data_IF_241156034164
#
_entry.id   IF_241156034164
#
_cell.length_a   1.000
_cell.length_b   1.000
_cell.length_c   1.000
_cell.angle_alpha   90.00
_cell.angle_beta   90.00
_cell.angle_gamma   90.00
#
_symmetry.space_group_name_H-M   'P 1'
#
loop_
_entity.id
_entity.type
_entity.pdbx_description
1 polymer ?
#
# COMPACT_ATOMS: atom_id res chain seq x y z
N UNK A 1 -44.82 3.57 7.22
CA UNK A 1 -44.21 4.98 6.24
C UNK A 1 -43.01 5.09 6.77
N UNK A 2 -41.81 4.80 6.16
CA UNK A 2 -40.81 5.10 7.21
C UNK A 2 -40.25 6.60 6.19
N UNK A 3 -40.11 7.91 6.95
CA UNK A 3 -39.74 8.62 6.38
C UNK A 3 -37.67 8.89 6.27
N UNK A 4 -37.62 8.49 5.06
CA UNK A 4 -36.02 8.66 4.95
C UNK A 4 -35.60 10.22 4.80
N UNK A 5 -35.39 10.61 6.57
CA UNK A 5 -34.29 11.70 6.25
C UNK A 5 -34.05 11.84 5.45
N UNK A 6 -34.12 12.72 4.26
CA UNK A 6 -33.59 13.08 2.98
C UNK A 6 -32.42 14.08 3.84
N UNK A 7 -31.04 13.92 3.94
CA UNK A 7 -29.69 14.14 3.94
C UNK A 7 -29.88 15.40 3.89
N UNK A 8 -29.49 16.53 4.14
CA UNK A 8 -29.08 17.99 3.50
C UNK A 8 -27.99 17.65 2.23
N UNK A 9 -27.87 17.77 1.23
CA UNK A 9 -27.06 17.63 -0.06
C UNK A 9 -26.54 19.65 0.01
N UNK A 10 -25.39 19.55 1.27
CA UNK A 10 -24.76 20.74 1.49
C UNK A 10 -24.03 20.93 0.44
N UNK A 11 -23.11 20.45 -0.33
CA UNK A 11 -22.33 20.11 -1.68
C UNK A 11 -23.33 20.10 -2.94
N UNK A 12 -22.74 20.66 -3.84
CA UNK A 12 -22.81 20.95 -5.28
C UNK A 12 -22.40 19.76 -6.32
N UNK A 13 -22.82 18.58 -5.83
CA UNK A 13 -21.77 17.18 -6.36
C UNK A 13 -21.83 17.17 -7.87
N UNK A 14 -22.62 18.00 -8.99
CA UNK A 14 -22.42 18.24 -10.49
C UNK A 14 -21.92 18.97 -10.58
N UNK A 15 -21.64 20.06 -9.70
CA UNK A 15 -20.40 20.81 -10.08
C UNK A 15 -19.17 20.49 -9.58
N UNK A 16 -19.34 20.05 -8.55
CA UNK A 16 -17.46 19.35 -8.04
C UNK A 16 -17.25 18.04 -8.74
N UNK A 17 -18.33 17.39 -9.42
CA UNK A 17 -17.48 16.13 -10.47
C UNK A 17 -17.45 16.50 -11.87
N UNK A 18 -17.76 17.98 -12.18
CA UNK A 18 -17.89 17.95 -13.89
C UNK A 18 -16.53 17.83 -14.33
N UNK A 19 -16.43 17.51 -15.54
CA UNK A 19 -15.33 17.19 -16.26
C UNK A 19 -14.46 15.87 -15.90
N UNK A 20 -14.71 15.06 -14.87
CA UNK A 20 -14.38 13.69 -14.73
C UNK A 20 -15.17 12.77 -15.96
N UNK A 21 -14.18 12.01 -16.67
CA UNK A 21 -14.49 10.76 -17.24
C UNK A 21 -15.68 9.75 -17.03
N UNK A 22 -15.54 9.22 -15.67
CA UNK A 22 -16.62 8.29 -15.64
C UNK A 22 -16.96 9.04 -13.90
N UNK A 23 -18.11 10.05 -14.41
CA UNK A 23 -18.60 10.76 -12.81
C UNK A 23 -19.42 9.49 -12.52
N UNK A 24 -19.95 8.96 -12.52
CA UNK A 24 -20.89 7.73 -11.60
C UNK A 24 -19.97 6.83 -10.80
N UNK A 25 -18.71 6.32 -11.10
CA UNK A 25 -17.58 6.23 -10.27
C UNK A 25 -17.19 6.60 -9.50
N UNK A 26 -16.75 7.81 -9.44
CA UNK A 26 -16.68 9.14 -8.75
C UNK A 26 -17.64 9.38 -7.47
N UNK A 27 -18.92 9.80 -8.02
CA UNK A 27 -19.92 9.70 -6.81
C UNK A 27 -20.26 8.72 -6.25
N UNK A 28 -19.84 7.57 -6.50
CA UNK A 28 -20.11 6.65 -5.50
C UNK A 28 -18.77 6.46 -4.79
N UNK A 29 -17.82 6.43 -5.53
CA UNK A 29 -16.43 5.76 -4.76
C UNK A 29 -15.64 7.09 -3.71
N UNK A 30 -15.65 8.14 -4.28
CA UNK A 30 -14.65 9.01 -3.37
C UNK A 30 -15.59 10.03 -2.39
N UNK A 31 -14.85 10.36 -1.36
CA UNK A 31 -15.12 11.53 -0.20
C UNK A 31 -15.48 12.98 -1.52
N UNK A 32 -16.23 13.81 -1.45
CA UNK A 32 -16.38 14.73 -2.11
C UNK A 32 -15.93 15.90 -0.84
N UNK A 33 -14.95 16.84 -1.76
CA UNK A 33 -14.47 17.85 -1.09
C UNK A 33 -14.82 19.09 -1.40
N UNK A 34 -15.00 20.30 -0.46
CA UNK A 34 -15.49 21.92 -1.11
C UNK A 34 -14.44 23.01 -0.32
N UNK A 35 -13.48 23.11 -0.84
CA UNK A 35 -12.63 24.24 -0.04
C UNK A 35 -12.26 25.41 -0.70
N UNK A 36 -12.10 26.73 -0.45
CA UNK A 36 -12.36 28.05 -0.93
C UNK A 36 -10.81 27.92 -2.07
N UNK A 37 -9.93 27.14 -1.79
CA UNK A 37 -8.23 27.44 -2.32
C UNK A 37 -9.05 26.90 -3.98
N UNK A 38 -8.88 27.55 -5.09
CA UNK A 38 -9.34 26.57 -6.31
C UNK A 38 -7.94 25.69 -6.78
N UNK A 39 -6.99 26.04 -6.17
CA UNK A 39 -5.34 24.88 -6.58
C UNK A 39 -5.68 23.76 -5.80
N UNK A 40 -6.00 23.63 -4.35
CA UNK A 40 -6.26 22.54 -3.53
C UNK A 40 -7.50 21.49 -4.05
N UNK A 41 -8.27 21.96 -4.48
CA UNK A 41 -10.05 21.90 -5.11
C UNK A 41 -9.33 21.06 -6.54
N UNK A 42 -8.95 21.76 -7.45
CA UNK A 42 -8.34 20.53 -8.26
C UNK A 42 -7.67 19.94 -8.31
N UNK A 43 -6.52 19.64 -7.22
CA UNK A 43 -5.57 19.13 -6.73
C UNK A 43 -6.33 17.97 -6.32
N UNK A 44 -7.32 17.83 -5.22
CA UNK A 44 -8.10 16.97 -5.09
C UNK A 44 -8.73 15.95 -5.90
N UNK A 45 -9.47 16.31 -7.10
CA UNK A 45 -10.01 15.91 -7.85
C UNK A 45 -9.37 15.07 -8.97
N UNK A 46 -7.92 15.87 -9.13
CA UNK A 46 -7.05 15.13 -10.08
C UNK A 46 -6.61 14.00 -9.78
N UNK A 47 -6.26 13.83 -8.23
CA UNK A 47 -6.18 12.98 -7.78
C UNK A 47 -6.49 11.29 -7.39
N UNK A 48 -7.46 12.05 -7.28
CA UNK A 48 -8.88 11.23 -7.63
C UNK A 48 -8.62 9.89 -8.83
N UNK A 49 -8.86 11.40 -9.84
CA UNK A 49 -8.97 10.45 -11.52
C UNK A 49 -7.36 9.91 -11.56
N UNK A 50 -5.94 10.91 -11.45
CA UNK A 50 -4.84 9.49 -11.24
C UNK A 50 -5.02 8.16 -10.63
N UNK A 51 -5.54 8.00 -8.89
CA UNK A 51 -5.82 7.03 -8.46
C UNK A 51 -6.71 5.84 -9.35
N UNK A 52 -7.58 6.55 -9.54
CA UNK A 52 -8.53 5.43 -10.71
C UNK A 52 -8.20 5.24 -11.68
N UNK A 53 -7.26 5.64 -12.49
CA UNK A 53 -6.73 4.90 -13.81
C UNK A 53 -5.39 4.42 -13.37
N UNK A 54 -4.80 4.12 -12.65
CA UNK A 54 -4.48 2.86 -11.88
C UNK A 54 -4.99 1.56 -11.42
N UNK A 55 -5.79 1.62 -10.90
CA UNK A 55 -6.76 0.64 -10.84
C UNK A 55 -7.14 -0.46 -11.59
N UNK A 56 -6.38 -1.19 -11.30
CA UNK A 56 -6.40 -2.22 -12.75
C UNK A 56 -7.27 -3.38 -11.93
N UNK A 57 -7.84 -3.89 -13.63
CA UNK A 57 -8.47 -5.02 -13.12
C UNK A 57 -7.50 -6.67 -13.60
N UNK A 58 -7.63 -7.33 -12.81
CA UNK A 58 -6.39 -8.55 -12.96
C UNK A 58 -7.29 -10.02 -13.23
N UNK A 59 -8.23 -10.00 -13.70
CA UNK A 59 -9.19 -10.73 -13.60
C UNK A 59 -9.94 -11.74 -12.14
N UNK A 60 -11.28 -12.83 -12.69
CA UNK A 60 -11.89 -12.84 -11.32
C UNK A 60 -11.06 -13.70 -10.27
N UNK A 61 -9.81 -13.73 -9.84
CA UNK A 61 -8.85 -14.73 -9.39
C UNK A 61 -8.26 -14.02 -8.50
N UNK A 62 -7.89 -12.41 -8.99
CA UNK A 62 -6.50 -11.47 -7.78
C UNK A 62 -7.53 -10.52 -8.03
N UNK A 63 -8.84 -9.76 -8.82
CA UNK A 63 -9.18 -8.85 -8.62
C UNK A 63 -8.55 -7.90 -8.96
N UNK A 64 -8.85 -6.20 -8.11
CA UNK A 64 -8.14 -5.19 -8.59
C UNK A 64 -6.62 -4.96 -8.13
N UNK A 65 -5.82 -4.36 -9.02
CA UNK A 65 -4.47 -4.40 -8.47
C UNK A 65 -4.49 -2.67 -8.73
N UNK A 66 -3.39 -1.92 -7.83
CA UNK A 66 -3.05 -0.54 -7.82
C UNK A 66 -1.61 -0.57 -8.87
N UNK A 67 -1.55 -0.13 -10.38
CA UNK A 67 -0.22 0.02 -10.94
C UNK A 67 0.51 1.00 -10.35
N UNK A 68 1.98 1.11 -10.29
CA UNK A 68 2.75 2.85 -10.24
C UNK A 68 2.73 3.18 -11.18
N UNK A 69 3.22 2.18 -12.67
CA UNK A 69 3.31 2.47 -13.73
C UNK A 69 2.08 2.06 -14.63
N UNK A 70 1.69 3.25 -15.81
CA UNK A 70 0.56 2.81 -16.61
C UNK A 70 0.60 1.67 -17.12
N UNK A 71 1.89 1.79 -17.58
CA UNK A 71 2.28 0.55 -18.33
C UNK A 71 3.56 -0.47 -17.54
N UNK A 72 3.24 -2.11 -17.50
CA UNK A 72 3.86 -3.07 -16.99
C UNK A 72 5.69 -2.46 -17.56
N UNK A 73 6.46 -2.88 -16.41
CA UNK A 73 7.62 -2.52 -16.63
C UNK A 73 8.64 -4.04 -16.13
N UNK A 74 9.67 -4.03 -16.75
CA UNK A 74 10.48 -5.51 -16.72
C UNK A 74 11.07 -5.97 -15.46
N UNK A 75 10.59 -5.36 -14.18
CA UNK A 75 10.92 -5.11 -13.07
C UNK A 75 9.53 -5.56 -12.01
N UNK A 76 8.41 -5.46 -12.57
CA UNK A 76 7.05 -5.27 -12.03
C UNK A 76 7.25 -6.98 -11.62
N UNK A 77 6.36 -6.98 -10.77
CA UNK A 77 5.33 -8.50 -10.48
C UNK A 77 4.48 -8.81 -11.25
N UNK A 78 3.66 -10.32 -11.65
CA UNK A 78 2.53 -10.35 -12.63
C UNK A 78 1.86 -9.14 -12.86
N UNK A 79 1.14 -8.71 -14.02
CA UNK A 79 -0.05 -7.92 -13.89
C UNK A 79 0.78 -6.37 -14.02
N UNK A 80 2.30 -6.35 -13.72
CA UNK A 80 2.73 -4.90 -13.62
C UNK A 80 3.46 -4.61 -12.10
N UNK A 81 2.49 -5.23 -10.99
CA UNK A 81 2.53 -4.75 -9.93
C UNK A 81 3.68 -3.92 -9.33
N UNK A 82 3.67 -3.00 -8.89
CA UNK A 82 5.03 -3.04 -8.09
C UNK A 82 5.12 -1.96 -6.87
N UNK A 83 5.96 -3.10 -5.79
CA UNK A 83 5.78 -3.02 -4.55
C UNK A 83 5.74 -1.70 -3.66
N UNK A 84 7.33 -1.17 -4.36
CA UNK A 84 7.69 -0.22 -3.86
C UNK A 84 6.76 1.19 -2.93
N UNK A 85 5.55 1.33 -3.70
CA UNK A 85 4.25 2.53 -2.99
C UNK A 85 3.40 1.85 -2.28
N UNK A 86 3.08 0.90 -2.64
CA UNK A 86 1.81 -0.10 -2.08
C UNK A 86 1.38 -0.05 -1.00
N UNK A 87 2.27 0.37 -0.04
CA UNK A 87 2.23 0.90 1.58
C UNK A 87 0.78 2.61 0.85
N UNK A 88 1.24 2.74 -0.17
CA UNK A 88 0.48 4.06 -0.35
C UNK A 88 -0.58 4.22 -1.07
N UNK A 89 -0.63 3.08 -1.86
CA UNK A 89 -1.89 3.15 -2.33
C UNK A 89 -3.34 2.25 -1.67
N UNK A 90 -2.70 1.87 -0.68
CA UNK A 90 -3.33 1.34 0.46
C UNK A 90 -3.94 2.25 1.10
N UNK A 91 -2.70 3.25 1.23
CA UNK A 91 -3.42 4.23 2.36
C UNK A 91 -4.39 5.92 1.64
N UNK A 92 -3.54 5.58 0.33
CA UNK A 92 -4.74 6.32 -0.16
C UNK A 92 -6.30 5.97 -0.59
N UNK A 93 -6.09 4.78 -1.13
CA UNK A 93 -7.53 3.60 -1.34
C UNK A 93 -8.76 3.20 -0.53
N UNK A 94 -7.86 3.65 1.27
CA UNK A 94 -8.42 3.24 2.68
C UNK A 94 -9.95 4.46 2.30
N UNK A 95 -10.18 5.49 1.84
CA UNK A 95 -11.23 6.57 1.49
C UNK A 95 -12.09 6.37 0.31
N UNK A 96 -11.85 5.33 -0.68
CA UNK A 96 -12.60 4.58 -1.49
C UNK A 96 -14.02 3.48 -0.93
N UNK A 97 -14.88 4.26 -1.10
CA UNK A 97 -16.52 3.67 -0.23
C UNK A 97 -16.61 2.43 -0.41
N UNK A 98 -16.36 1.50 -2.04
CA UNK A 98 -16.27 0.49 -2.55
C UNK A 98 -15.01 -0.57 -1.98
N UNK A 99 -14.91 -0.78 -1.07
CA UNK A 99 -13.90 -1.53 0.07
C UNK A 99 -13.32 -3.06 -0.95
N UNK A 100 -14.00 -2.87 -1.57
CA UNK A 100 -12.92 -4.31 -2.83
C UNK A 100 -12.35 -4.09 -3.23
N UNK A 101 -11.66 -2.42 -4.03
CA UNK A 101 -10.74 -2.33 -4.24
C UNK A 101 -9.70 -2.40 -3.69
N UNK A 102 -9.52 -1.92 -2.46
CA UNK A 102 -8.49 -1.71 -1.39
C UNK A 102 -8.29 -3.24 -0.71
N UNK A 103 -9.02 -4.17 -0.47
CA UNK A 103 -8.98 -5.31 -0.27
C UNK A 103 -8.74 -6.31 -1.19
N UNK A 104 -8.85 -6.25 -2.23
CA UNK A 104 -8.04 -6.81 -3.58
C UNK A 104 -6.44 -6.28 -3.66
N UNK A 105 -6.38 -5.06 -3.78
CA UNK A 105 -4.62 -4.50 -3.55
C UNK A 105 -3.80 -5.19 -2.58
N UNK A 106 -4.89 -4.95 -1.38
CA UNK A 106 -4.38 -6.01 0.07
C UNK A 106 -3.84 -7.51 -0.34
N UNK A 107 -4.72 -8.20 -0.92
CA UNK A 107 -4.50 -9.50 -1.35
C UNK A 107 -3.92 -9.61 -2.06
N UNK A 108 -3.53 -9.29 -3.24
CA UNK A 108 -2.93 -8.74 -4.01
C UNK A 108 -1.44 -9.59 -4.10
N UNK A 109 -0.75 -8.58 -3.12
CA UNK A 109 0.55 -8.15 -2.35
C UNK A 109 0.50 -9.04 -1.32
N UNK A 110 -0.26 -9.54 -0.31
CA UNK A 110 -0.16 -10.73 0.37
C UNK A 110 -0.55 -11.91 0.72
N UNK A 111 -1.24 -12.27 -0.29
CA UNK A 111 -1.62 -13.54 -0.88
C UNK A 111 -1.96 -14.09 -1.76
N UNK A 112 -1.55 -13.08 -3.15
CA UNK A 112 -1.53 -13.20 -4.31
C UNK A 112 -0.16 -13.00 -5.21
N UNK A 113 -0.33 -12.47 -6.37
CA UNK A 113 1.06 -12.39 -7.37
C UNK A 113 2.20 -11.96 -6.58
N UNK A 114 1.81 -10.57 -5.60
CA UNK A 114 2.85 -10.21 -4.65
C UNK A 114 3.51 -11.40 -4.44
N UNK A 115 2.99 -12.17 -3.72
CA UNK A 115 3.42 -13.32 -2.79
C UNK A 115 4.32 -14.14 -3.88
N UNK A 116 4.44 -14.30 -5.17
CA UNK A 116 4.76 -15.53 -6.12
C UNK A 116 6.31 -15.34 -6.42
N UNK A 117 7.12 -16.71 -6.75
CA UNK A 117 8.44 -16.37 -6.96
C UNK A 117 8.98 -15.29 -7.63
N UNK A 118 10.14 -14.74 -7.33
CA UNK A 118 11.03 -14.10 -8.24
C UNK A 118 12.48 -14.51 -8.03
N UNK A 119 13.16 -14.45 -9.32
CA UNK A 119 14.30 -14.30 -8.97
C UNK A 119 15.08 -13.73 -8.30
N UNK A 120 16.41 -14.20 -7.97
CA UNK A 120 17.08 -13.33 -6.95
C UNK A 120 18.48 -13.13 -7.98
N UNK A 121 18.65 -11.84 -8.11
CA UNK A 121 19.77 -11.43 -9.07
C UNK A 121 19.85 -10.08 -8.79
N UNK A 122 20.54 -9.55 -9.45
CA UNK A 122 21.32 -7.85 -9.20
C UNK A 122 20.45 -6.56 -9.68
N UNK A 123 20.04 -6.81 -10.75
CA UNK A 123 18.97 -6.24 -11.38
C UNK A 123 17.19 -6.37 -10.62
N UNK A 124 17.11 -7.33 -9.90
CA UNK A 124 15.73 -7.26 -9.22
C UNK A 124 16.09 -8.22 -7.75
N UNK A 125 15.90 -7.31 -7.11
CA UNK A 125 16.48 -7.59 -5.00
C UNK A 125 16.89 -8.82 -4.98
N UNK A 126 18.25 -9.56 -5.11
CA UNK A 126 18.86 -10.80 -4.72
C UNK A 126 18.72 -11.30 -3.33
N UNK A 127 18.57 -10.29 -2.42
CA UNK A 127 18.23 -10.41 -0.99
C UNK A 127 16.81 -10.98 -0.90
N UNK A 128 15.38 -10.92 -1.39
CA UNK A 128 14.12 -11.54 -1.25
C UNK A 128 13.80 -12.35 -2.80
N UNK A 129 12.64 -13.15 -1.95
CA UNK A 129 12.57 -14.39 -3.24
C UNK A 129 11.01 -14.10 -3.43
N UNK A 130 10.54 -13.08 -3.37
CA UNK A 130 8.68 -12.94 -3.63
C UNK A 130 8.89 -11.69 -3.72
N UNK A 131 7.85 -11.17 -5.00
CA UNK A 131 7.94 -9.65 -5.26
C UNK A 131 6.55 -8.83 -4.17
N UNK A 132 6.51 -9.30 -3.05
CA UNK A 132 6.01 -8.29 -2.32
C UNK A 132 7.21 -8.01 -0.89
N UNK A 133 8.38 -8.74 -1.08
CA UNK A 133 9.64 -8.07 -1.16
C UNK A 133 10.65 -7.66 -1.70
N UNK A 134 10.32 -7.67 -2.82
CA UNK A 134 10.93 -6.68 -3.89
C UNK A 134 11.91 -5.55 -3.49
N UNK A 135 10.68 -4.33 -2.93
CA UNK A 135 11.06 -3.13 -1.88
C UNK A 135 10.70 -2.98 -0.96
N UNK A 136 11.19 -2.33 0.27
CA UNK A 136 10.80 -2.07 1.62
C UNK A 136 9.28 -1.47 1.54
N UNK A 137 8.01 -2.42 2.46
CA UNK A 137 6.70 -1.87 2.16
C UNK A 137 6.19 -2.34 4.15
N UNK A 138 5.38 -1.40 4.46
CA UNK A 138 4.99 -1.13 5.58
C UNK A 138 3.12 -1.40 5.36
N UNK A 139 3.15 -2.81 5.16
CA UNK A 139 1.52 -3.55 4.71
C UNK A 139 0.75 -3.30 6.25
N UNK A 140 1.46 -3.88 7.02
CA UNK A 140 0.45 -4.06 8.28
C UNK A 140 -0.19 -2.79 9.32
N UNK A 141 0.76 -1.59 9.08
CA UNK A 141 0.64 -0.64 9.21
C UNK A 141 -0.65 0.13 8.22
N UNK A 142 -0.54 0.06 7.44
CA UNK A 142 -1.28 0.61 6.21
C UNK A 142 -2.81 -0.29 6.26
N UNK A 143 -2.81 -1.76 6.41
CA UNK A 143 -4.20 -2.55 6.72
C UNK A 143 -4.62 -1.88 7.76
N UNK A 144 -3.95 -1.77 9.32
CA UNK A 144 -4.39 -1.80 10.11
C UNK A 144 -5.26 0.29 10.23
N UNK A 145 -4.06 0.87 9.58
CA UNK A 145 -5.39 2.33 9.39
C UNK A 145 -6.36 2.71 8.29
N UNK A 146 -6.48 1.43 7.43
CA UNK A 146 -8.03 0.83 6.80
C UNK A 146 -8.91 0.56 7.19
N UNK A 147 -8.53 -0.76 8.03
CA UNK A 147 -9.52 -0.85 9.42
C UNK A 147 -10.22 0.71 9.82
N UNK A 148 -9.41 1.16 10.65
CA UNK A 148 -9.74 2.34 11.14
C UNK A 148 -10.05 3.02 10.52
N UNK A 149 -10.40 3.06 9.23
CA UNK A 149 -11.12 3.70 8.45
C UNK A 149 -12.23 3.19 7.70
N UNK A 150 -12.39 1.93 7.63
CA UNK A 150 -13.74 0.93 7.41
C UNK A 150 -14.43 0.43 8.17
N UNK A 151 -13.84 0.26 9.55
CA UNK A 151 -14.56 -0.78 10.32
C UNK A 151 -14.50 -2.30 10.14
N UNK A 152 -13.96 -2.81 8.99
CA UNK A 152 -13.92 -3.87 8.35
C UNK A 152 -12.97 -4.94 9.36
N UNK A 153 -13.23 -5.24 10.37
CA UNK A 153 -12.54 -5.93 11.58
C UNK A 153 -12.28 -7.48 10.92
N UNK A 154 -13.63 -8.47 10.22
CA UNK A 154 -13.06 -9.37 9.40
C UNK A 154 -12.09 -9.85 8.40
N UNK A 155 -12.21 -8.77 7.75
CA UNK A 155 -10.84 -8.69 6.70
C UNK A 155 -9.78 -8.27 7.51
N UNK A 156 -9.22 -7.38 8.32
CA UNK A 156 -8.13 -7.06 8.64
C UNK A 156 -7.52 -8.53 9.84
N UNK A 157 -8.39 -8.85 10.38
CA UNK A 157 -7.99 -10.29 11.20
C UNK A 157 -7.89 -11.26 10.29
N UNK A 158 -8.41 -11.48 9.11
CA UNK A 158 -8.28 -12.67 8.37
C UNK A 158 -6.75 -12.16 7.16
N UNK A 159 -6.38 -11.48 7.76
CA UNK A 159 -5.15 -11.18 7.03
C UNK A 159 -3.65 -11.00 7.88
N UNK A 160 -4.31 -11.44 9.02
CA UNK A 160 -3.24 -11.87 10.34
C UNK A 160 -1.65 -12.41 10.27
N UNK A 161 -2.49 -13.72 9.37
CA UNK A 161 -1.74 -14.55 9.22
C UNK A 161 -0.14 -13.87 7.91
N UNK A 162 -1.05 -13.50 6.86
CA UNK A 162 -0.73 -13.13 5.39
C UNK A 162 0.43 -11.50 6.53
N UNK A 163 -0.06 -10.85 7.12
CA UNK A 163 0.79 -9.66 7.63
C UNK A 163 2.15 -10.17 8.63
N UNK A 164 1.66 -10.81 9.17
CA UNK A 164 3.06 -11.55 9.79
C UNK A 164 4.11 -12.29 9.23
N UNK A 165 3.21 -13.10 7.76
CA UNK A 165 4.36 -13.92 7.09
C UNK A 165 5.19 -13.01 6.34
N UNK A 166 4.41 -11.50 5.85
CA UNK A 166 5.46 -10.21 4.82
C UNK A 166 6.36 -9.45 6.19
N UNK A 167 6.14 -9.72 7.74
CA UNK A 167 6.78 -8.75 8.77
C UNK A 167 8.28 -9.45 8.58
N UNK A 168 7.94 -10.90 8.95
CA UNK A 168 9.03 -12.13 8.92
C UNK A 168 10.00 -12.36 7.40
N UNK A 169 9.13 -11.78 6.62
CA UNK A 169 10.08 -12.05 4.94
C UNK A 169 11.14 -10.81 5.37
N UNK A 170 11.28 -10.18 6.28
CA UNK A 170 12.47 -9.17 6.31
C UNK A 170 13.45 -10.25 7.45
N UNK A 171 13.30 -11.03 7.94
CA UNK A 171 14.10 -11.48 9.35
C UNK A 171 15.72 -11.78 8.94
N UNK A 172 15.61 -11.86 7.72
CA UNK A 172 17.37 -12.29 6.93
C UNK A 172 17.94 -10.67 6.87
N UNK A 173 17.06 -9.71 6.81
CA UNK A 173 17.47 -8.31 6.90
C UNK A 173 18.36 -7.47 8.69
N UNK A 174 17.83 -8.60 9.48
CA UNK A 174 18.15 -8.06 10.74
C UNK A 174 19.14 -8.28 11.70
N UNK A 175 19.38 -7.81 11.65
CA UNK A 175 21.19 -7.49 13.12
C UNK A 175 21.01 -7.39 14.33
N UNK A 176 20.72 -8.85 14.94
CA UNK A 176 20.48 -8.98 16.23
C UNK A 176 21.38 -8.36 17.32
N UNK A 177 22.75 -8.60 17.03
CA UNK A 177 23.81 -7.53 17.71
C UNK A 177 23.34 -5.80 17.80
N UNK A 178 23.13 -5.52 16.56
CA UNK A 178 22.23 -4.25 16.76
C UNK A 178 21.03 -3.66 16.59
N UNK A 179 20.10 -4.77 16.71
CA UNK A 179 18.59 -4.54 16.88
C UNK A 179 17.83 -3.75 16.44
N UNK A 180 18.82 -3.97 15.07
CA UNK A 180 18.56 -2.67 13.40
C UNK A 180 18.48 -3.66 12.02
N UNK A 181 17.31 -3.47 11.73
CA UNK A 181 16.99 -3.67 10.43
C UNK A 181 18.32 -3.17 9.18
N UNK A 182 18.88 -3.54 8.07
CA UNK A 182 19.89 -3.12 7.24
C UNK A 182 18.99 -3.22 6.18
N UNK A 183 18.90 -2.28 5.15
CA UNK A 183 18.86 -2.23 3.71
C UNK A 183 19.42 -1.90 2.75
N UNK A 184 19.79 -1.91 1.49
CA UNK A 184 20.33 -0.90 0.14
C UNK A 184 19.23 0.08 -0.32
N UNK A 185 19.97 1.24 -0.69
CA UNK A 185 18.70 2.15 -1.23
C UNK A 185 17.94 2.10 -2.22
N UNK A 186 18.33 0.89 -2.82
CA UNK A 186 17.82 0.84 -4.47
C UNK A 186 16.41 -0.07 -4.08
N UNK A 187 16.68 -0.72 -3.23
CA UNK A 187 15.86 -1.92 -2.72
C UNK A 187 14.41 -1.03 -1.55
N UNK A 188 15.05 0.16 -1.40
CA UNK A 188 14.02 1.01 -0.61
C UNK A 188 13.08 1.83 -1.61
N UNK A 189 13.67 1.63 -2.82
CA UNK A 189 12.89 2.51 -4.39
C UNK A 189 13.71 4.06 -3.62
N UNK A 190 14.96 4.29 -3.53
CA UNK A 190 15.54 5.46 -3.10
C UNK A 190 16.83 5.41 -3.61
N UNK A 191 17.14 5.35 -5.27
CA UNK A 191 18.55 5.31 -5.86
C UNK A 191 18.85 6.53 -5.56
N UNK A 192 20.32 6.73 -5.99
CA UNK A 192 21.20 7.89 -5.83
C UNK A 192 20.62 8.70 -4.39
N UNK A 193 20.61 7.86 -3.28
CA UNK A 193 20.27 9.00 -1.89
C UNK A 193 22.37 9.50 -1.73
N UNK A 194 22.26 10.17 -0.87
CA UNK A 194 23.55 10.59 -0.26
C UNK A 194 24.05 9.73 0.20
N UNK A 195 23.79 8.42 1.01
CA UNK A 195 24.55 7.61 1.20
C UNK A 195 25.29 6.73 -0.16
N UNK A 196 24.49 6.75 -1.24
CA UNK A 196 24.89 6.25 -2.12
C UNK A 196 25.98 6.65 -2.83
N UNK A 197 26.41 8.15 -3.00
CA UNK A 197 27.31 8.52 -3.47
C UNK A 197 28.39 8.56 -2.91
N UNK A 198 28.52 7.75 -1.36
CA UNK A 198 29.79 7.43 -0.70
C UNK A 198 30.48 6.31 -1.31
N UNK A 199 29.10 5.37 -2.36
CA UNK A 199 30.04 4.20 -2.42
C UNK A 199 30.27 3.82 -3.94
N UNK A 200 30.84 2.80 -4.10
CA UNK A 200 31.56 2.40 -5.36
C UNK A 200 30.03 2.11 -6.30
N UNK A 201 28.68 2.11 -6.16
CA UNK A 201 27.37 1.88 -7.37
C UNK A 201 26.79 3.25 -6.97
N UNK A 202 26.60 4.68 -7.12
CA UNK A 202 26.04 5.53 -7.00
C UNK A 202 24.39 5.23 -6.87
N UNK A 203 23.89 4.38 -8.23
CA UNK A 203 22.77 3.98 -8.48
C UNK A 203 21.85 3.17 -6.91
N UNK A 204 22.63 2.08 -6.91
CA UNK A 204 22.37 0.93 -5.81
C UNK A 204 22.06 1.40 -4.66
N UNK A 205 23.77 2.01 -4.06
CA UNK A 205 23.87 2.28 -2.66
C UNK A 205 24.89 0.99 -2.20
N UNK A 206 24.74 1.02 -0.75
CA UNK A 206 25.31 -0.30 -0.24
C UNK A 206 24.25 -0.54 0.48
N UNK A 207 24.54 -1.23 1.78
CA UNK A 207 23.35 -1.94 2.86
C UNK A 207 23.65 -1.14 4.08
N UNK A 208 22.80 -0.71 4.37
CA UNK A 208 22.82 0.20 5.74
C UNK A 208 21.72 0.23 6.59
N UNK A 209 22.14 0.70 7.66
CA UNK A 209 21.11 0.35 8.65
C UNK A 209 20.22 1.74 8.34
N UNK A 210 18.99 1.42 7.74
CA UNK A 210 18.55 2.90 7.35
C UNK A 210 17.37 3.38 7.92
N UNK A 211 16.81 3.91 8.46
CA UNK A 211 15.73 4.44 9.09
C UNK A 211 14.30 4.45 8.64
N UNK A 212 14.15 3.92 7.08
CA UNK A 212 13.40 3.72 6.46
C UNK A 212 12.57 2.22 6.80
N UNK A 213 13.48 1.29 6.51
CA UNK A 213 13.22 -0.26 7.07
C UNK A 213 12.40 -0.97 8.88
N UNK A 214 13.30 0.13 9.21
CA UNK A 214 13.63 0.10 10.43
C UNK A 214 11.80 1.16 11.11
N UNK A 215 11.85 1.68 10.67
CA UNK A 215 10.22 2.51 11.11
C UNK A 215 9.08 1.49 10.22
N UNK A 216 9.57 1.07 9.52
CA UNK A 216 8.38 0.36 8.56
C UNK A 216 8.09 -0.85 9.53
N UNK A 217 8.77 -1.31 9.84
CA UNK A 217 9.34 -2.53 11.03
C UNK A 217 8.75 -2.18 12.19
N UNK A 218 9.06 -1.29 12.57
CA UNK A 218 8.40 -0.97 13.92
C UNK A 218 6.68 -0.87 13.65
N UNK A 219 6.18 0.37 12.98
CA UNK A 219 5.10 0.47 12.83
C UNK A 219 4.14 -1.01 12.62
N UNK A 220 5.01 -2.03 11.72
CA UNK A 220 4.30 -3.25 11.38
C UNK A 220 3.98 -3.81 12.65
N UNK A 221 5.03 -4.19 13.61
CA UNK A 221 5.09 -4.86 14.63
C UNK A 221 4.12 -4.40 15.37
N UNK A 222 3.99 -2.59 15.58
CA UNK A 222 3.10 -2.52 16.24
C UNK A 222 1.31 -2.59 15.74
N UNK A 223 0.93 -2.79 14.41
CA UNK A 223 0.04 -2.77 13.65
C UNK A 223 -0.23 -4.33 13.92
N UNK A 224 0.39 -5.17 13.98
CA UNK A 224 0.12 -7.10 13.92
C UNK A 224 0.07 -7.06 15.07
N UNK A 225 0.43 -6.33 16.26
CA UNK A 225 0.10 -6.52 17.81
C UNK A 225 -1.36 -6.20 18.10
N UNK A 226 -1.99 -5.00 17.68
CA UNK A 226 -2.75 -4.32 17.34
C UNK A 226 -4.12 -4.84 16.93
N UNK A 227 -3.67 -5.75 15.46
CA UNK A 227 -4.69 -6.53 14.95
C UNK A 227 -5.06 -8.23 15.61
N UNK A 228 -3.92 -8.48 16.59
CA UNK A 228 -3.46 -9.88 17.04
C UNK A 228 -5.00 -9.76 18.73
N UNK A 229 -4.36 -8.51 18.75
CA UNK A 229 -5.28 -8.03 20.36
C UNK A 229 -7.30 -7.70 19.65
N UNK A 230 -7.36 -7.43 18.62
CA UNK A 230 -8.62 -7.20 18.05
C UNK A 230 -9.24 -8.65 17.42
N UNK A 231 -8.39 -9.51 17.38
CA UNK A 231 -8.43 -11.05 17.49
C UNK A 231 -8.73 -11.53 18.47
N UNK A 232 -8.19 -11.30 19.54
CA UNK A 232 -7.84 -12.10 21.30
C UNK A 232 -7.11 -13.25 21.04
N UNK A 233 -6.20 -13.29 19.81
CA UNK A 233 -4.53 -13.70 19.48
C UNK A 233 -3.47 -12.68 20.53
N UNK A 234 -3.65 -13.57 22.04
CA UNK A 234 -2.69 -12.98 23.16
C UNK A 234 -1.22 -13.16 22.98
N UNK A 235 -1.32 -14.26 22.34
CA UNK A 235 0.46 -15.17 21.90
C UNK A 235 1.38 -13.90 21.03
N UNK A 236 0.58 -13.41 20.09
CA UNK A 236 1.05 -12.65 18.84
C UNK A 236 0.63 -11.54 19.14
N UNK A 237 0.26 -11.24 20.48
CA UNK A 237 0.16 -9.35 20.72
C UNK A 237 1.30 -9.17 21.57
N UNK A 238 1.44 -10.12 22.18
CA UNK A 238 3.08 -9.83 23.31
C UNK A 238 4.46 -9.92 22.88
#
# INVERSE_FOLDING_TARGET
MSSSAGGTNILDRDLLLRGLEDRPWFEKNIPLLEVPDKNIQEVYYYRWQTYKEHLIYTGTEYGYMASEFLNPVSYGAPYGGIVAAAGHHITEGRWIRDTRYSQDIAKYWLAGPGQFPKPMRDDINKDTSDWAHEYSFWAATALWRQYLVTGDKDFVIGQLTNLVKQYRGWDNHYSSPLGLYWQVPVWDATEYTAASYESSDPYHGGAGFRPTINSYQYGDAIAIANIAALGGDSDLEN
#
